data_IF_108895125325
#
_entry.id   IF_108895125325
#
_cell.length_a   1.000
_cell.length_b   1.000
_cell.length_c   1.000
_cell.angle_alpha   90.00
_cell.angle_beta   90.00
_cell.angle_gamma   90.00
#
_symmetry.space_group_name_H-M   'P 1'
#
loop_
_entity.id
_entity.type
_entity.pdbx_description
1 polymer ?
#
# COMPACT_ATOMS: atom_id res chain seq x y z
N UNK A 1 -10.42 -52.03 -19.57
CA UNK A 1 -10.09 -51.06 -19.75
C UNK A 1 -10.51 -49.67 -19.46
N UNK A 2 -12.18 -49.84 -19.65
CA UNK A 2 -12.85 -48.70 -19.34
C UNK A 2 -12.82 -48.04 -17.95
N UNK A 3 -12.83 -48.88 -17.19
CA UNK A 3 -12.64 -48.64 -15.65
C UNK A 3 -11.10 -47.62 -15.67
N UNK A 4 -10.07 -48.24 -16.07
CA UNK A 4 -8.92 -47.58 -16.29
C UNK A 4 -8.85 -46.40 -16.49
N UNK A 5 -9.63 -45.42 -17.98
CA UNK A 5 -9.58 -44.69 -18.24
C UNK A 5 -10.26 -43.63 -17.50
N UNK A 6 -11.21 -44.30 -16.39
CA UNK A 6 -11.90 -43.13 -15.99
C UNK A 6 -11.48 -42.61 -14.73
N UNK A 7 -10.61 -44.00 -13.87
CA UNK A 7 -9.72 -43.26 -13.17
C UNK A 7 -8.51 -42.01 -13.35
N UNK A 8 -8.07 -41.91 -14.52
CA UNK A 8 -7.44 -41.50 -15.06
C UNK A 8 -7.71 -39.82 -15.61
N UNK A 9 -9.01 -40.17 -15.92
CA UNK A 9 -9.71 -38.37 -15.84
C UNK A 9 -10.33 -38.27 -14.92
N UNK A 10 -10.23 -38.59 -13.93
CA UNK A 10 -10.75 -38.37 -12.36
C UNK A 10 -9.40 -37.64 -11.94
N UNK A 11 -8.20 -38.51 -11.75
CA UNK A 11 -7.12 -38.10 -11.54
C UNK A 11 -6.54 -36.17 -12.17
N UNK A 12 -6.72 -36.72 -13.21
CA UNK A 12 -6.36 -35.61 -14.15
C UNK A 12 -7.34 -34.19 -13.83
N UNK A 13 -8.42 -34.32 -13.75
CA UNK A 13 -9.33 -33.51 -13.51
C UNK A 13 -8.95 -32.99 -11.93
N UNK A 14 -9.18 -33.68 -10.87
CA UNK A 14 -8.76 -33.49 -9.63
C UNK A 14 -7.25 -32.52 -9.72
N UNK A 15 -6.51 -33.19 -10.13
CA UNK A 15 -4.98 -32.29 -10.38
C UNK A 15 -5.27 -31.10 -10.89
N UNK A 16 -5.94 -30.97 -12.06
CA UNK A 16 -6.06 -29.51 -12.77
C UNK A 16 -6.47 -28.67 -11.95
N UNK A 17 -7.66 -28.50 -10.98
CA UNK A 17 -8.85 -28.33 -10.00
C UNK A 17 -7.66 -27.37 -9.00
N UNK A 18 -6.87 -28.59 -8.62
CA UNK A 18 -5.95 -28.53 -7.27
C UNK A 18 -4.97 -27.17 -8.13
N UNK A 19 -4.36 -27.57 -9.22
CA UNK A 19 -3.18 -26.21 -9.98
C UNK A 19 -4.33 -25.20 -10.22
N UNK A 20 -5.57 -24.60 -10.49
CA UNK A 20 -6.23 -23.68 -10.61
C UNK A 20 -6.61 -23.44 -9.13
N UNK A 21 -7.20 -23.80 -8.09
CA UNK A 21 -7.19 -23.19 -7.07
C UNK A 21 -5.88 -22.51 -5.82
N UNK A 22 -4.61 -22.93 -6.38
CA UNK A 22 -3.46 -22.88 -6.06
C UNK A 22 -2.75 -21.38 -6.88
N UNK A 23 -3.66 -20.99 -7.69
CA UNK A 23 -3.06 -19.64 -8.28
C UNK A 23 -3.49 -18.62 -8.22
N UNK A 24 -4.29 -18.47 -6.92
CA UNK A 24 -4.84 -17.22 -6.32
C UNK A 24 -3.76 -16.84 -5.68
N UNK A 25 -3.23 -15.59 -6.27
CA UNK A 25 -1.74 -14.47 -6.23
C UNK A 25 -2.57 -14.12 -4.73
N UNK A 26 -1.85 -14.13 -3.47
CA UNK A 26 -2.25 -13.40 -2.58
C UNK A 26 -2.20 -11.78 -2.43
N UNK A 27 -2.74 -11.25 -2.45
CA UNK A 27 -2.67 -9.42 -2.57
C UNK A 27 -1.67 -9.04 -1.81
N UNK A 28 -0.59 -8.40 -2.61
CA UNK A 28 1.07 -8.12 -1.76
C UNK A 28 0.28 -7.16 -0.72
N UNK A 29 -0.74 -6.37 -0.99
CA UNK A 29 -1.21 -4.91 0.13
C UNK A 29 -2.42 -5.49 1.17
N UNK A 30 -2.09 -5.08 1.93
CA UNK A 30 -3.49 -5.53 2.65
C UNK A 30 -4.50 -4.01 2.23
N UNK A 31 -5.67 -4.98 2.15
CA UNK A 31 -6.73 -4.19 2.15
C UNK A 31 -7.40 -2.78 2.83
N UNK A 32 -7.83 -1.79 2.61
CA UNK A 32 -7.86 -1.09 3.55
C UNK A 32 -9.96 -1.51 4.31
N UNK A 33 -9.74 -1.24 5.58
CA UNK A 33 -10.94 -1.52 6.16
C UNK A 33 -11.58 -0.62 5.94
N UNK A 34 -13.33 -0.84 6.39
CA UNK A 34 -14.16 -0.11 5.92
C UNK A 34 -14.23 1.51 7.25
N UNK A 35 -13.61 0.98 7.90
CA UNK A 35 -13.78 1.64 9.32
C UNK A 35 -12.21 2.18 9.93
N UNK A 36 -11.87 3.01 10.45
CA UNK A 36 -11.00 3.94 10.69
C UNK A 36 -10.18 2.89 11.74
N UNK A 37 -9.23 2.49 12.01
CA UNK A 37 -8.58 1.46 13.07
C UNK A 37 -8.54 2.49 14.74
N UNK A 38 -8.75 3.63 14.51
CA UNK A 38 -8.69 4.40 15.72
C UNK A 38 -9.60 6.02 15.11
N UNK A 39 -9.85 6.96 16.26
CA UNK A 39 -10.27 7.82 16.24
C UNK A 39 -9.37 8.61 15.72
N UNK A 40 -10.39 9.15 14.72
CA UNK A 40 -9.67 10.07 13.42
C UNK A 40 -9.51 11.48 13.42
N UNK A 41 -8.73 12.14 12.93
CA UNK A 41 -8.43 13.79 13.63
C UNK A 41 -8.61 14.80 12.01
N UNK A 42 -9.59 15.95 12.39
CA UNK A 42 -9.80 16.73 11.14
C UNK A 42 -7.87 17.94 11.36
N UNK A 43 -7.92 17.86 12.21
CA UNK A 43 -6.59 18.69 12.53
C UNK A 43 -5.87 19.01 11.47
N UNK A 44 -5.14 17.39 10.49
CA UNK A 44 -4.34 17.72 9.50
C UNK A 44 -4.94 17.78 8.16
N UNK A 45 -6.32 18.23 8.02
CA UNK A 45 -7.13 18.40 6.76
C UNK A 45 -6.02 19.30 6.08
N UNK A 46 -6.12 19.30 4.67
CA UNK A 46 -5.36 20.10 4.09
C UNK A 46 -4.91 19.12 2.43
N UNK A 47 -3.86 20.17 2.27
CA UNK A 47 -2.71 19.72 1.18
C UNK A 47 -1.79 19.69 1.58
N UNK A 48 -1.39 18.23 1.00
CA UNK A 48 0.17 17.75 1.34
C UNK A 48 0.75 17.62 0.25
N UNK A 49 2.26 18.02 -0.25
CA UNK A 49 3.37 17.49 -1.17
C UNK A 49 4.97 17.35 -0.40
N UNK A 50 5.39 16.63 -0.73
CA UNK A 50 6.77 15.99 -0.40
C UNK A 50 7.22 14.98 -1.29
N UNK A 51 8.14 14.01 -0.96
CA UNK A 51 8.53 13.15 -1.66
C UNK A 51 8.83 11.87 -0.30
N UNK A 52 9.44 10.63 -1.16
CA UNK A 52 9.70 9.47 -0.54
C UNK A 52 11.24 9.53 -1.19
N UNK A 53 13.02 9.41 -0.57
CA UNK A 53 13.42 9.46 -0.39
C UNK A 53 13.83 7.66 -0.60
N UNK A 54 15.08 7.13 -1.08
CA UNK A 54 15.15 5.52 -0.91
C UNK A 54 16.61 5.71 -0.29
N UNK A 55 16.71 4.79 0.60
CA UNK A 55 17.75 4.78 1.22
C UNK A 55 18.57 3.40 1.35
N UNK A 56 17.85 2.45 0.10
CA UNK A 56 18.48 1.03 0.27
C UNK A 56 19.93 0.90 -0.52
N UNK A 57 19.99 2.21 -1.50
CA UNK A 57 21.16 2.17 -2.35
C UNK A 57 21.52 1.28 -3.75
N UNK A 58 19.34 0.96 -4.25
CA UNK A 58 19.68 0.22 -5.33
C UNK A 58 19.29 1.08 -6.31
N UNK A 59 19.37 1.15 -7.74
CA UNK A 59 18.98 1.78 -8.91
C UNK A 59 17.63 1.32 -8.96
N UNK A 60 16.92 0.71 -8.41
CA UNK A 60 15.26 0.29 -9.30
C UNK A 60 14.58 1.02 -8.11
N UNK A 61 15.08 1.73 -7.01
CA UNK A 61 14.14 2.58 -6.42
C UNK A 61 13.99 4.16 -6.34
N UNK A 62 13.38 4.17 -7.44
CA UNK A 62 13.49 5.93 -7.99
C UNK A 62 13.15 6.81 -6.87
N UNK A 63 13.56 7.72 -6.84
CA UNK A 63 13.07 8.94 -5.77
C UNK A 63 11.43 9.18 -6.25
N UNK A 64 10.73 9.50 -5.48
CA UNK A 64 9.39 9.96 -6.17
C UNK A 64 8.61 10.98 -4.95
N UNK A 65 8.19 12.16 -6.07
CA UNK A 65 6.95 13.08 -5.53
C UNK A 65 5.94 12.49 -5.58
N UNK A 66 5.50 12.75 -4.16
CA UNK A 66 3.92 12.49 -3.27
C UNK A 66 2.98 13.91 -3.27
N UNK A 67 1.85 13.85 -3.67
CA UNK A 67 0.84 14.29 -3.36
C UNK A 67 -0.40 13.99 -2.80
N UNK A 68 -1.33 14.69 -2.08
CA UNK A 68 -2.30 15.06 -2.23
C UNK A 68 -3.16 15.45 -0.89
N UNK A 69 -4.14 15.40 -0.27
CA UNK A 69 -4.86 15.73 0.33
C UNK A 69 -5.17 14.84 1.95
N UNK A 70 -5.49 15.38 2.98
CA UNK A 70 -6.64 15.01 4.19
C UNK A 70 -7.65 16.00 4.01
N UNK A 71 -8.71 14.83 4.36
CA UNK A 71 -9.88 16.24 4.18
C UNK A 71 -11.12 14.89 5.24
N UNK A 72 -11.62 15.63 6.67
CA UNK A 72 -12.17 14.92 7.44
C UNK A 72 -11.58 14.03 7.39
N UNK A 73 -10.41 14.06 7.96
CA UNK A 73 -9.17 12.96 8.72
C UNK A 73 -9.13 11.85 7.54
N UNK A 74 -9.78 11.71 6.35
CA UNK A 74 -9.50 10.67 5.37
C UNK A 74 -8.08 11.23 4.71
N UNK A 75 -6.88 10.09 4.70
CA UNK A 75 -5.90 10.55 3.73
C UNK A 75 -5.55 10.01 2.77
N UNK A 76 -5.79 10.67 1.85
CA UNK A 76 -5.37 10.14 -0.06
C UNK A 76 -4.07 10.89 -0.35
N UNK A 77 -2.82 9.92 -0.51
CA UNK A 77 -1.62 10.37 -0.93
C UNK A 77 -1.54 9.67 -2.31
N UNK A 78 -0.82 10.51 -3.80
CA UNK A 78 -0.65 9.65 -4.71
C UNK A 78 0.94 9.56 -4.77
N UNK A 79 1.49 8.40 -5.41
CA UNK A 79 3.16 8.44 -5.49
C UNK A 79 2.84 8.51 -7.12
N UNK A 80 3.68 9.93 -7.73
CA UNK A 80 3.55 10.11 -9.01
C UNK A 80 4.53 9.25 -10.18
N UNK A 81 5.27 8.75 -9.62
CA UNK A 81 6.17 7.68 -10.84
C UNK A 81 5.60 6.46 -10.90
N UNK A 82 4.91 6.17 -10.07
CA UNK A 82 3.65 4.81 -10.93
C UNK A 82 2.63 4.70 -10.19
N UNK A 83 1.83 5.94 -10.61
CA UNK A 83 0.42 6.12 -10.03
C UNK A 83 -0.52 5.47 -8.91
N UNK A 84 0.43 4.84 -7.96
CA UNK A 84 -0.15 4.09 -6.74
C UNK A 84 -0.86 5.25 -5.86
N UNK A 85 -2.05 5.06 -5.24
CA UNK A 85 -2.55 5.66 -4.81
C UNK A 85 -2.41 4.82 -3.30
N UNK A 86 -2.00 5.66 -2.00
CA UNK A 86 -2.28 5.06 -0.59
C UNK A 86 -3.51 6.11 0.11
N UNK A 87 -4.15 5.47 0.53
CA UNK A 87 -5.55 5.74 0.93
C UNK A 87 -5.57 4.91 2.76
N UNK A 88 -6.18 5.88 3.53
CA UNK A 88 -6.57 5.50 4.97
C UNK A 88 -6.71 6.61 5.90
N UNK A 89 -6.29 7.32 7.06
CA UNK A 89 -7.06 8.16 8.21
C UNK A 89 -5.72 8.30 9.09
N UNK A 90 -5.48 9.42 9.70
CA UNK A 90 -4.62 10.21 10.67
C UNK A 90 -5.46 10.37 12.05
N UNK A 91 -5.11 9.65 12.91
CA UNK A 91 -4.94 9.66 14.13
C UNK A 91 -5.02 11.18 14.75
N UNK A 92 -5.68 11.33 16.27
CA UNK A 92 -5.43 12.66 16.84
C UNK A 92 -3.99 12.68 17.62
N UNK A 93 -3.06 11.50 17.59
CA UNK A 93 -2.05 11.68 17.74
C UNK A 93 -1.06 12.20 16.47
N UNK A 94 -1.77 11.56 15.55
CA UNK A 94 -0.83 11.91 14.07
C UNK A 94 -0.43 10.68 13.57
N UNK A 95 -1.00 9.95 13.76
CA UNK A 95 -0.34 8.17 13.84
C UNK A 95 -1.26 8.21 12.48
N UNK A 96 -0.75 7.75 10.83
CA UNK A 96 -1.40 7.41 10.04
C UNK A 96 -1.01 6.00 9.60
N UNK A 97 -2.51 5.50 9.20
CA UNK A 97 -3.05 4.17 8.85
C UNK A 97 -3.05 3.99 7.44
N UNK A 98 -2.31 4.22 6.68
CA UNK A 98 -2.02 3.77 5.09
C UNK A 98 -2.11 2.59 4.77
N UNK A 99 -2.97 2.45 3.65
CA UNK A 99 -3.07 1.29 2.59
C UNK A 99 -2.78 1.53 0.56
N UNK A 100 -2.10 1.16 0.52
CA UNK A 100 -1.63 0.83 -1.41
C UNK A 100 -2.42 0.14 -2.58
N UNK A 101 -2.44 1.44 -3.30
CA UNK A 101 -3.51 0.19 -4.07
C UNK A 101 -2.86 -0.69 -5.10
N UNK A 102 -1.53 -0.49 -4.94
CA UNK A 102 -0.83 -1.49 -6.49
C UNK A 102 -1.12 -2.71 -6.51
N UNK A 103 -0.74 -3.37 -7.52
CA UNK A 103 -1.01 -4.87 -8.03
C UNK A 103 0.55 -5.32 -7.84
N UNK A 104 1.41 -4.51 -8.04
CA UNK A 104 2.68 -5.06 -7.81
C UNK A 104 3.92 -4.89 -7.13
N UNK A 105 3.59 -3.82 -6.37
CA UNK A 105 4.26 -3.99 -4.87
C UNK A 105 3.43 -3.77 -3.79
N UNK A 106 4.07 -4.80 -2.84
CA UNK A 106 3.70 -4.49 -1.71
C UNK A 106 4.50 -3.33 -0.36
N UNK A 107 3.92 -2.15 -0.76
CA UNK A 107 3.83 -0.82 0.00
C UNK A 107 3.28 -1.28 1.45
N UNK A 108 4.27 -0.46 2.13
CA UNK A 108 4.51 -0.38 3.42
C UNK A 108 4.10 0.96 3.96
N UNK A 109 3.60 1.78 4.57
CA UNK A 109 4.00 3.07 5.01
C UNK A 109 3.38 3.22 5.98
N UNK A 110 4.40 3.89 7.11
CA UNK A 110 4.29 4.21 8.64
C UNK A 110 4.54 6.06 8.56
N UNK A 111 3.98 6.81 9.25
CA UNK A 111 4.68 8.25 9.41
C UNK A 111 3.63 8.46 10.79
N UNK A 112 4.20 9.92 10.95
CA UNK A 112 3.15 11.26 12.17
C UNK A 112 2.93 12.05 11.23
N UNK A 113 1.85 12.47 11.41
CA UNK A 113 1.68 13.90 11.24
C UNK A 113 2.28 14.92 12.17
N UNK A 114 2.65 15.84 12.11
CA UNK A 114 2.55 16.76 12.62
C UNK A 114 2.24 17.92 12.11
N UNK A 115 1.76 19.75 12.97
CA UNK A 115 1.14 20.92 12.45
C UNK A 115 1.44 20.83 10.83
N UNK A 116 2.84 20.91 10.18
CA UNK A 116 2.65 21.48 8.94
C UNK A 116 3.69 20.41 8.11
N UNK A 117 4.01 19.26 8.99
CA UNK A 117 4.81 18.37 8.18
C UNK A 117 4.50 16.48 8.57
N UNK A 118 4.11 16.02 8.16
CA UNK A 118 4.35 14.73 7.82
C UNK A 118 5.71 14.19 7.83
N UNK A 119 5.97 12.67 8.12
CA UNK A 119 7.58 12.31 8.20
C UNK A 119 7.21 10.46 8.57
N UNK A 120 8.09 10.09 7.59
CA UNK A 120 8.14 8.46 8.60
C UNK A 120 9.02 7.69 7.33
N UNK A 121 8.71 6.64 7.23
CA UNK A 121 9.16 5.18 6.95
C UNK A 121 8.18 4.36 6.42
N UNK A 122 9.27 3.88 4.86
CA UNK A 122 8.07 3.31 3.80
C UNK A 122 8.96 2.11 3.25
N UNK A 123 8.66 1.03 3.22
CA UNK A 123 9.24 -0.33 2.58
C UNK A 123 8.31 -1.05 1.45
N UNK A 124 8.86 -1.91 0.57
CA UNK A 124 8.41 -2.91 0.00
C UNK A 124 8.32 -4.27 0.02
N UNK A 125 7.29 -4.92 0.43
CA UNK A 125 7.26 -6.74 1.25
C UNK A 125 7.97 -7.88 0.15
N UNK A 126 7.93 -7.32 -1.28
CA UNK A 126 8.66 -8.10 -2.36
C UNK A 126 9.77 -7.62 -3.61
N UNK A 127 10.43 -6.87 -2.70
CA UNK A 127 11.68 -5.89 -2.99
C UNK A 127 12.55 -5.48 -1.56
N UNK A 128 13.57 -5.58 -2.04
CA UNK A 128 15.00 -4.55 -0.83
C UNK A 128 15.02 -3.52 -0.56
N UNK A 129 14.04 -2.88 -1.45
CA UNK A 129 13.28 -1.49 -1.65
C UNK A 129 12.84 -0.96 0.14
N UNK A 130 13.16 0.39 0.77
CA UNK A 130 12.82 0.90 1.47
C UNK A 130 13.49 2.64 1.96
N UNK A 131 13.16 2.97 2.67
CA UNK A 131 13.52 4.38 2.79
C UNK A 131 12.68 5.21 3.67
N UNK A 132 12.63 6.87 3.61
CA UNK A 132 11.81 7.68 4.52
C UNK A 132 11.12 8.50 3.28
N UNK A 133 10.22 9.18 4.03
CA UNK A 133 9.24 10.06 3.25
C UNK A 133 8.87 11.08 4.10
N UNK A 134 8.79 12.32 3.09
CA UNK A 134 7.92 13.67 4.14
C UNK A 134 7.11 14.23 3.21
N UNK A 135 6.11 14.88 4.07
CA UNK A 135 4.96 15.61 3.18
C UNK A 135 5.30 17.48 4.02
N UNK A 136 4.99 18.36 3.48
CA UNK A 136 4.95 19.48 3.82
C UNK A 136 3.54 20.16 3.68
N UNK A 137 2.99 20.60 4.41
CA UNK A 137 1.52 21.21 4.23
C UNK A 137 1.56 22.47 2.82
N UNK A 138 0.71 22.16 2.05
CA UNK A 138 0.64 23.44 1.05
C UNK A 138 -0.27 24.53 1.35
N UNK A 139 0.18 25.68 1.44
CA UNK A 139 -0.70 26.91 1.13
C UNK A 139 -0.73 27.60 2.73
N UNK A 140 -0.37 27.37 3.82
CA UNK A 140 -0.79 27.84 5.29
C UNK A 140 -0.61 28.92 5.42
#
# INVERSE_FOLDING_TARGET
MKRIYIVVAVCVLTLMIFILENNDRRPLNTARPNTPPFPISMHYDGKWEGERRDISGDNICLETRVIGTIEQGMVNLKLLYNNTLLSGWVSNEGDLALYANSPRWGYRFMGTAKKERIDGEWRVTNAPCHGTWYLKRVGG
#
